data_IF_723059472971
#
_entry.id   IF_723059472971
#
_cell.length_a   1.000
_cell.length_b   1.000
_cell.length_c   1.000
_cell.angle_alpha   90.00
_cell.angle_beta   90.00
_cell.angle_gamma   90.00
#
_symmetry.space_group_name_H-M   'P 1'
#
loop_
_entity.id
_entity.type
_entity.pdbx_description
1 polymer ?
#
# COMPACT_ATOMS: atom_id res chain seq x y z
N UNK A 1 -15.78 4.17 -9.72
CA UNK A 1 -13.92 3.65 -10.27
C UNK A 1 -12.89 4.25 -9.52
N UNK A 2 -13.20 5.76 -9.17
CA UNK A 2 -11.77 6.60 -9.09
C UNK A 2 -11.22 6.30 -7.56
N UNK A 3 -12.23 5.85 -6.65
CA UNK A 3 -11.67 5.68 -5.19
C UNK A 3 -11.44 4.00 -4.88
N UNK A 4 -11.45 3.17 -5.67
CA UNK A 4 -11.05 1.91 -6.20
C UNK A 4 -9.35 2.01 -6.10
N UNK A 5 -8.97 3.20 -7.20
CA UNK A 5 -7.49 3.60 -7.49
C UNK A 5 -6.97 4.34 -6.33
N UNK A 6 -7.61 4.93 -5.87
CA UNK A 6 -6.95 6.04 -4.81
C UNK A 6 -6.76 5.14 -3.30
N UNK A 7 -7.73 4.14 -2.97
CA UNK A 7 -8.14 2.94 -2.19
C UNK A 7 -6.81 2.11 -2.32
N UNK A 8 -6.75 1.74 -4.30
CA UNK A 8 -5.60 1.02 -4.57
C UNK A 8 -4.25 1.56 -3.98
N UNK A 9 -3.92 3.06 -3.79
CA UNK A 9 -2.76 3.67 -3.93
C UNK A 9 -2.38 3.50 -1.95
N UNK A 10 -3.58 3.76 -1.30
CA UNK A 10 -3.50 3.52 0.33
C UNK A 10 -2.96 1.71 0.75
N UNK A 11 -3.59 0.98 -0.33
CA UNK A 11 -3.04 -0.72 0.33
C UNK A 11 -2.75 -1.00 -0.93
N UNK A 12 -1.34 -0.88 -2.08
CA UNK A 12 -0.96 -1.22 -2.93
C UNK A 12 0.49 -0.57 -3.09
N UNK A 13 0.53 0.70 -2.19
CA UNK A 13 2.17 0.60 -2.00
C UNK A 13 2.88 -0.67 -2.20
N UNK A 14 2.12 -1.71 -1.37
CA UNK A 14 2.44 -2.97 -1.56
C UNK A 14 1.14 -4.17 -1.82
N UNK A 15 1.25 -4.95 -2.13
CA UNK A 15 0.17 -6.39 -2.30
C UNK A 15 0.52 -7.40 -1.14
N UNK A 16 0.97 -6.69 -0.14
CA UNK A 16 1.26 -7.38 1.19
C UNK A 16 2.90 -7.74 0.45
N UNK A 17 3.22 -7.63 -0.73
CA UNK A 17 4.28 -7.34 -0.92
C UNK A 17 5.77 -6.92 -0.29
N UNK A 18 5.52 -5.53 0.73
CA UNK A 18 6.45 -5.33 1.45
C UNK A 18 7.64 -6.43 1.89
N UNK A 19 8.79 -6.21 1.55
CA UNK A 19 10.10 -7.11 1.51
C UNK A 19 10.02 -8.37 1.06
N UNK A 20 8.69 -8.45 0.17
CA UNK A 20 9.28 -9.53 -0.70
C UNK A 20 9.91 -9.50 -2.10
N UNK A 21 10.87 -10.52 -1.62
CA UNK A 21 12.44 -10.18 -3.04
C UNK A 21 11.20 -10.67 -4.29
N UNK A 22 11.22 -9.90 -5.29
CA UNK A 22 10.41 -10.03 -6.59
C UNK A 22 11.18 -10.97 -7.07
N UNK A 23 10.28 -12.71 -7.57
CA UNK A 23 11.08 -13.59 -8.35
C UNK A 23 12.11 -14.28 -7.63
N UNK A 24 12.04 -14.39 -6.13
CA UNK A 24 13.11 -14.70 -5.16
C UNK A 24 13.42 -16.33 -5.97
N UNK A 25 12.29 -17.05 -5.82
CA UNK A 25 12.32 -18.47 -6.18
C UNK A 25 12.94 -18.66 -7.68
N UNK A 26 13.22 -17.92 -8.69
CA UNK A 26 13.69 -17.81 -9.65
C UNK A 26 15.36 -17.70 -9.36
N UNK A 27 15.77 -16.59 -8.76
CA UNK A 27 16.94 -16.45 -8.33
C UNK A 27 17.99 -17.24 -7.56
N UNK A 28 17.18 -17.84 -6.20
CA UNK A 28 17.78 -19.12 -5.83
C UNK A 28 17.76 -20.36 -6.88
N UNK A 29 17.02 -20.68 -7.59
CA UNK A 29 16.81 -21.64 -8.80
C UNK A 29 18.42 -21.21 -10.03
N UNK A 30 18.77 -20.27 -10.38
CA UNK A 30 20.15 -19.22 -11.02
C UNK A 30 20.69 -19.14 -10.34
N UNK A 31 20.94 -19.30 -9.24
CA UNK A 31 22.48 -19.28 -8.67
C UNK A 31 22.80 -20.03 -7.40
N UNK A 32 22.05 -21.02 -7.15
CA UNK A 32 22.20 -21.97 -6.11
C UNK A 32 22.61 -23.08 -6.59
N UNK A 33 23.65 -23.92 -6.48
CA UNK A 33 24.33 -24.78 -7.28
C UNK A 33 23.29 -26.09 -6.55
N UNK A 34 23.57 -26.12 -5.12
CA UNK A 34 23.27 -27.57 -4.40
C UNK A 34 21.59 -27.24 -4.63
N UNK A 35 20.68 -28.37 -5.12
CA UNK A 35 19.51 -28.39 -5.15
C UNK A 35 18.97 -29.26 -3.78
N UNK A 36 19.46 -29.64 -2.70
CA UNK A 36 18.85 -29.47 -1.76
C UNK A 36 18.40 -28.01 -0.88
N UNK A 37 19.12 -27.24 -0.40
CA UNK A 37 19.71 -25.94 -0.61
C UNK A 37 18.43 -25.57 -1.28
N UNK A 38 18.28 -25.37 -2.55
CA UNK A 38 17.38 -24.76 -3.33
C UNK A 38 15.77 -25.30 -3.01
N UNK A 39 15.48 -26.74 -3.13
CA UNK A 39 14.03 -26.91 -2.06
C UNK A 39 14.28 -26.85 -0.78
N UNK A 40 15.12 -26.64 0.05
CA UNK A 40 14.54 -26.15 0.71
C UNK A 40 14.03 -24.52 0.82
N UNK A 41 14.96 -23.64 0.06
CA UNK A 41 14.25 -22.43 0.23
C UNK A 41 12.61 -22.44 -0.31
N UNK A 42 12.93 -23.10 -1.42
CA UNK A 42 11.43 -23.11 -2.06
C UNK A 42 10.68 -23.57 -1.07
N UNK A 43 10.41 -24.57 -0.37
CA UNK A 43 9.57 -25.22 0.44
C UNK A 43 9.40 -23.68 1.68
N UNK A 44 10.51 -23.09 2.16
CA UNK A 44 9.63 -21.91 2.83
C UNK A 44 9.31 -20.50 1.97
N UNK A 45 9.43 -20.77 1.14
CA UNK A 45 8.56 -19.68 -0.06
C UNK A 45 6.98 -20.00 0.06
N UNK A 46 7.26 -21.38 -0.28
CA UNK A 46 5.47 -21.92 -0.17
C UNK A 46 4.75 -21.77 0.77
N UNK A 47 5.68 -22.39 2.21
CA UNK A 47 4.94 -22.29 3.14
C UNK A 47 4.15 -21.10 3.59
N UNK A 48 4.88 -19.79 2.83
CA UNK A 48 4.21 -18.01 3.43
C UNK A 48 3.14 -17.68 2.04
N UNK A 49 2.73 -18.82 1.21
CA UNK A 49 2.09 -18.31 0.05
C UNK A 49 0.54 -17.97 0.78
N UNK A 50 0.61 -19.48 1.42
CA UNK A 50 -1.01 -18.73 2.18
C UNK A 50 -1.45 -17.98 2.81
N UNK A 51 -0.43 -17.59 3.48
CA UNK A 51 -0.44 -16.55 4.60
C UNK A 51 -0.44 -15.00 3.79
N UNK A 52 0.41 -14.72 2.31
CA UNK A 52 -0.16 -13.81 1.61
C UNK A 52 -0.95 -14.19 0.67
N UNK A 53 -2.05 -15.13 0.27
CA UNK A 53 -3.44 -15.48 0.03
C UNK A 53 -4.40 -14.72 1.05
N UNK A 54 -3.76 -15.28 2.38
CA UNK A 54 -5.35 -14.60 2.77
C UNK A 54 -4.93 -13.41 3.40
N UNK A 55 -3.93 -12.57 3.33
CA UNK A 55 -3.74 -11.43 3.11
C UNK A 55 -4.43 -10.76 2.04
N UNK A 56 -4.21 -10.81 1.08
CA UNK A 56 -4.91 -10.07 -0.30
C UNK A 56 -6.32 -10.18 -0.49
N UNK A 57 -6.93 -11.19 0.28
CA UNK A 57 -8.39 -11.12 0.98
C UNK A 57 -9.00 -10.48 1.60
N UNK A 58 -7.75 -10.34 2.78
CA UNK A 58 -8.01 -9.13 3.94
C UNK A 58 -7.91 -7.58 3.13
N UNK A 59 -6.51 -7.28 2.89
CA UNK A 59 -6.78 -6.08 1.92
C UNK A 59 -7.92 -5.69 1.09
N UNK A 60 -8.37 -6.75 0.23
CA UNK A 60 -9.73 -6.91 -0.74
C UNK A 60 -10.65 -6.49 0.19
N UNK A 61 -11.49 -7.00 1.89
CA UNK A 61 -12.16 -6.99 2.68
C UNK A 61 -11.88 -5.40 3.28
N UNK A 62 -10.57 -4.87 3.51
CA UNK A 62 -10.65 -3.40 4.44
C UNK A 62 -10.74 -2.68 2.86
N UNK A 63 -10.42 -2.93 1.94
CA UNK A 63 -11.21 -1.64 0.65
C UNK A 63 -12.25 -1.56 0.93
N UNK A 64 -13.44 -2.50 0.92
CA UNK A 64 -14.64 -2.72 1.37
C UNK A 64 -15.30 -1.88 2.41
N UNK A 65 -14.66 -2.39 3.34
CA UNK A 65 -14.90 -1.39 4.81
C UNK A 65 -14.69 -0.03 4.95
N UNK A 66 -13.51 0.33 3.90
CA UNK A 66 -12.90 1.56 4.12
C UNK A 66 -13.76 2.70 3.18
N UNK A 67 -14.46 1.75 2.04
CA UNK A 67 -15.68 2.46 1.15
C UNK A 67 -16.75 2.43 2.19
N UNK A 68 -17.73 1.13 3.00
CA UNK A 68 -18.02 1.86 3.84
C UNK A 68 -18.41 2.87 4.73
N UNK A 69 -17.47 3.05 5.42
CA UNK A 69 -17.11 4.06 6.67
C UNK A 69 -16.71 5.38 5.77
N UNK A 70 -16.41 5.42 4.39
CA UNK A 70 -16.57 7.23 3.09
C UNK A 70 -17.70 7.53 2.93
N UNK A 71 -18.65 6.19 2.56
CA UNK A 71 -20.13 6.39 1.97
C UNK A 71 -21.03 7.04 3.08
N UNK A 72 -20.78 6.57 4.48
CA UNK A 72 -21.58 6.74 5.49
C UNK A 72 -21.22 8.38 5.93
N UNK A 73 -22.28 9.03 5.66
CA UNK A 73 -22.07 10.72 6.46
C UNK A 73 -21.83 10.97 7.94
N UNK A 74 -22.01 9.78 8.37
CA UNK A 74 -21.66 10.12 10.65
C UNK A 74 -20.87 9.33 10.70
N UNK A 75 -19.38 8.93 9.79
CA UNK A 75 -18.70 7.90 10.16
C UNK A 75 -18.01 9.51 11.08
N UNK A 76 -17.17 9.13 12.36
CA UNK A 76 -16.36 9.36 13.02
C UNK A 76 -14.97 9.53 13.12
N UNK A 77 -13.77 9.77 13.41
CA UNK A 77 -12.45 10.06 13.51
C UNK A 77 -12.64 8.36 14.42
N UNK A 78 -13.17 8.26 15.41
CA UNK A 78 -12.67 7.20 16.15
C UNK A 78 -13.13 5.69 15.43
N UNK A 79 -13.92 6.15 14.21
CA UNK A 79 -14.31 4.41 13.60
C UNK A 79 -13.36 3.92 12.27
N UNK A 80 -12.71 5.49 11.85
CA UNK A 80 -11.13 5.34 10.71
C UNK A 80 -10.21 4.88 11.56
N UNK A 81 -9.70 5.34 12.80
CA UNK A 81 -8.86 4.79 13.86
C UNK A 81 -9.06 3.75 14.41
N UNK A 82 -9.93 2.66 14.71
CA UNK A 82 -10.12 1.67 14.69
C UNK A 82 -10.04 0.82 13.42
N UNK A 83 -10.68 1.44 12.31
CA UNK A 83 -10.18 0.92 11.29
C UNK A 83 -8.75 0.71 10.75
N UNK A 84 -8.05 1.81 10.83
CA UNK A 84 -6.31 1.87 10.81
C UNK A 84 -5.94 0.73 11.49
N UNK A 85 -6.30 0.77 12.78
CA UNK A 85 -5.45 -0.21 13.74
C UNK A 85 -5.15 -1.55 13.53
N UNK A 86 -6.87 -1.99 12.33
CA UNK A 86 -7.13 -3.18 12.62
C UNK A 86 -5.58 -3.02 10.73
N UNK A 87 -5.93 -2.39 10.17
CA UNK A 87 -5.17 -2.77 8.92
C UNK A 87 -3.79 -2.49 8.90
N UNK A 88 -3.29 -1.55 9.93
CA UNK A 88 -1.80 -1.91 10.49
C UNK A 88 -1.30 -3.21 11.28
N UNK A 89 -1.89 -3.35 11.89
CA UNK A 89 -1.79 -5.01 12.70
C UNK A 89 -1.79 -6.33 12.14
N UNK A 90 -2.61 -5.70 10.40
CA UNK A 90 -2.76 -6.97 9.58
C UNK A 90 -1.47 -6.98 8.63
N UNK A 91 -0.87 -5.67 7.87
CA UNK A 91 -0.14 -4.96 7.42
C UNK A 91 1.08 -5.97 8.16
N UNK A 92 1.22 -5.23 9.45
CA UNK A 92 2.68 -5.32 10.50
C UNK A 92 3.02 -6.95 10.52
N UNK A 93 1.91 -8.04 10.61
CA UNK A 93 1.90 -9.49 10.32
C UNK A 93 2.72 -10.00 9.13
N UNK A 94 2.06 -9.39 7.91
CA UNK A 94 2.42 -10.22 7.11
C UNK A 94 4.25 -9.45 6.68
N UNK A 95 4.51 -8.44 6.81
CA UNK A 95 5.96 -7.86 6.73
C UNK A 95 6.89 -8.55 7.49
N UNK A 96 6.66 -8.82 8.75
CA UNK A 96 7.33 -10.16 9.46
C UNK A 96 7.07 -11.48 8.53
N UNK A 97 6.51 -11.95 8.40
CA UNK A 97 5.88 -13.40 7.74
C UNK A 97 7.38 -12.85 6.45
N UNK A 98 7.39 -11.93 6.01
CA UNK A 98 8.00 -12.11 4.35
C UNK A 98 9.53 -11.42 5.06
N UNK A 99 9.85 -11.04 6.15
CA UNK A 99 11.25 -10.85 6.95
C UNK A 99 11.21 -12.32 7.35
N UNK A 100 10.62 -12.96 7.75
CA UNK A 100 11.17 -14.35 8.76
C UNK A 100 11.50 -15.30 7.38
N UNK A 101 10.76 -15.51 6.25
CA UNK A 101 10.82 -16.11 4.80
C UNK A 101 12.61 -15.40 4.33
N UNK A 102 12.88 -14.03 4.74
CA UNK A 102 13.97 -13.68 4.00
C UNK A 102 15.44 -14.38 5.03
N UNK A 103 14.99 -14.31 6.42
CA UNK A 103 16.06 -14.49 7.33
C UNK A 103 16.16 -16.29 7.20
N UNK A 104 14.86 -16.77 6.93
CA UNK A 104 15.13 -18.22 7.13
C UNK A 104 15.90 -18.27 5.53
N UNK A 105 15.93 -17.66 5.01
CA UNK A 105 16.59 -18.59 3.54
C UNK A 105 17.81 -17.62 3.65
N UNK A 106 18.42 -16.60 4.12
CA UNK A 106 19.54 -16.36 4.73
C UNK A 106 20.33 -17.31 5.71
N UNK A 107 19.84 -18.09 6.53
CA UNK A 107 20.76 -19.33 7.06
C UNK A 107 21.10 -20.22 6.15
N UNK A 108 20.14 -20.62 5.22
CA UNK A 108 20.74 -22.23 3.94
C UNK A 108 21.26 -21.07 3.42
N UNK A 109 21.37 -19.64 2.52
CA UNK A 109 22.49 -19.33 1.33
C UNK A 109 23.40 -19.05 2.24
N UNK A 110 24.73 -18.63 1.59
CA UNK A 110 26.08 -18.43 1.62
C UNK A 110 25.86 -16.85 1.66
N UNK A 111 26.66 -15.56 2.13
CA UNK A 111 26.84 -14.17 1.98
C UNK A 111 27.23 -13.94 0.09
N UNK A 112 28.16 -15.16 -0.12
CA UNK A 112 28.53 -15.25 -1.77
C UNK A 112 27.48 -15.14 -2.74
N UNK A 113 26.33 -16.59 -2.47
CA UNK A 113 25.42 -16.52 -3.06
C UNK A 113 24.29 -15.76 -3.16
N UNK A 114 24.06 -15.25 -2.19
CA UNK A 114 23.47 -13.96 -1.64
C UNK A 114 23.84 -12.65 -2.90
N UNK A 115 24.85 -12.32 -2.74
CA UNK A 115 25.80 -11.64 -3.77
C UNK A 115 25.47 -11.68 -5.14
N UNK A 116 25.02 -12.75 -5.06
CA UNK A 116 24.55 -12.96 -6.92
C UNK A 116 23.24 -12.77 -7.15
N UNK A 117 22.68 -12.56 -6.40
CA UNK A 117 21.14 -11.81 -6.71
C UNK A 117 21.08 -10.87 -6.58
N UNK A 118 22.07 -9.95 -6.24
CA UNK A 118 22.11 -8.49 -5.88
C UNK A 118 22.02 -7.49 -7.53
N UNK A 119 22.40 -8.11 -8.54
CA UNK A 119 22.37 -7.60 -10.17
C UNK A 119 20.65 -8.01 -10.28
N UNK A 120 20.23 -9.27 -10.25
CA UNK A 120 18.87 -9.48 -10.64
C UNK A 120 17.81 -8.87 -10.09
N UNK A 121 17.81 -8.49 -8.51
CA UNK A 121 17.53 -7.82 -7.65
C UNK A 121 17.14 -6.21 -8.07
N UNK A 122 18.49 -6.21 -8.34
CA UNK A 122 18.47 -4.35 -8.43
C UNK A 122 17.72 -3.99 -10.39
N UNK A 123 17.63 -4.94 -11.06
CA UNK A 123 17.04 -4.73 -12.10
C UNK A 123 15.45 -4.90 -12.26
N UNK A 124 14.80 -5.72 -11.12
CA UNK A 124 13.39 -6.17 -10.94
C UNK A 124 13.06 -4.75 -10.18
N UNK A 125 13.41 -4.30 -8.98
CA UNK A 125 13.49 -3.24 -8.69
C UNK A 125 12.89 -1.84 -9.36
N UNK A 126 14.41 -1.65 -10.19
CA UNK A 126 14.17 -0.47 -11.16
C UNK A 126 12.30 -1.29 -11.85
N UNK A 127 12.06 -2.14 -12.44
CA UNK A 127 11.34 -1.96 -12.79
C UNK A 127 10.07 -2.13 -12.24
N UNK A 128 9.93 -2.06 -10.71
CA UNK A 128 8.85 -1.93 -9.64
C UNK A 128 8.64 -0.29 -9.97
N UNK A 129 10.15 0.06 -9.41
CA UNK A 129 9.90 1.74 -9.60
C UNK A 129 9.31 2.71 -11.28
N UNK A 130 9.64 1.98 -12.01
CA UNK A 130 8.69 1.92 -13.52
C UNK A 130 7.60 1.72 -13.20
N UNK A 131 7.22 0.46 -12.87
CA UNK A 131 5.44 0.87 -12.81
C UNK A 131 5.14 1.84 -11.49
N UNK A 132 5.76 1.92 -10.89
CA UNK A 132 4.84 3.06 -9.43
C UNK A 132 5.02 4.44 -10.32
N UNK A 133 5.83 4.74 -10.84
CA UNK A 133 5.91 6.23 -11.60
C UNK A 133 4.84 5.87 -12.68
N UNK A 134 4.37 4.94 -13.55
CA UNK A 134 3.08 4.84 -14.52
C UNK A 134 1.93 5.03 -13.55
N UNK A 135 2.04 4.40 -12.71
CA UNK A 135 0.78 4.29 -11.74
C UNK A 135 0.08 5.64 -11.19
N UNK A 136 1.31 6.21 -10.44
CA UNK A 136 1.40 7.97 -9.80
C UNK A 136 0.71 8.37 -11.35
N UNK A 137 1.19 8.31 -12.33
CA UNK A 137 0.86 9.32 -13.80
C UNK A 137 -1.09 8.99 -14.06
N UNK A 138 -0.95 7.82 -13.90
CA UNK A 138 -2.64 6.94 -14.36
C UNK A 138 -3.57 7.72 -12.90
N UNK A 139 -2.92 7.96 -11.70
CA UNK A 139 -3.67 8.27 -11.01
C UNK A 139 -4.12 10.10 -10.90
N UNK A 140 -3.24 10.25 -11.30
CA UNK A 140 -3.35 12.27 -11.50
C UNK A 140 -4.68 12.58 -12.58
N UNK A 141 -5.05 11.03 -13.24
CA UNK A 141 -6.72 11.59 -14.26
C UNK A 141 -7.78 11.45 -13.30
N UNK A 142 -7.48 10.43 -12.49
CA UNK A 142 -8.54 10.14 -11.39
C UNK A 142 -8.38 11.11 -10.09
N UNK A 143 -7.77 11.75 -9.99
CA UNK A 143 -7.81 13.26 -9.12
C UNK A 143 -8.72 13.96 -9.92
N UNK A 144 -7.71 14.45 -11.19
CA UNK A 144 -8.71 15.31 -11.91
C UNK A 144 -10.34 14.20 -12.28
N UNK A 145 -10.49 13.85 -12.05
CA UNK A 145 -12.33 13.14 -12.16
C UNK A 145 -13.01 13.46 -10.92
N UNK A 146 -12.43 13.34 -9.73
CA UNK A 146 -12.67 13.87 -8.17
C UNK A 146 -12.91 15.03 -8.34
N UNK A 147 -12.51 16.46 -8.59
CA UNK A 147 -12.82 17.55 -8.86
C UNK A 147 -13.68 17.81 -9.38
N UNK A 148 -13.68 17.22 -10.58
CA UNK A 148 -14.85 17.41 -11.20
C UNK A 148 -15.84 17.23 -10.96
N UNK A 149 -15.80 16.08 -9.79
CA UNK A 149 -17.25 16.07 -9.30
C UNK A 149 -17.56 16.19 -8.21
N UNK A 150 -16.84 16.94 -7.12
CA UNK A 150 -17.13 18.02 -6.70
C UNK A 150 -17.61 19.26 -7.20
N UNK A 151 -17.22 19.54 -8.02
CA UNK A 151 -17.26 20.89 -8.76
C UNK A 151 -18.67 20.59 -9.52
N UNK A 152 -19.32 19.38 -9.86
CA UNK A 152 -20.35 19.16 -10.66
C UNK A 152 -21.66 18.41 -9.51
N UNK A 153 -21.31 18.77 -7.97
CA UNK A 153 -22.13 18.03 -7.05
C UNK A 153 -22.57 19.30 -6.40
N UNK A 154 -21.50 19.87 -5.63
CA UNK A 154 -21.64 20.94 -4.63
C UNK A 154 -21.95 22.26 -5.19
N UNK A 155 -23.42 22.65 -5.02
CA UNK A 155 -23.71 24.20 -6.18
C UNK A 155 -23.24 24.85 -5.48
N UNK A 156 -23.39 25.11 -4.16
CA UNK A 156 -22.86 26.47 -3.11
C UNK A 156 -21.39 26.76 -3.76
N UNK A 157 -20.71 27.63 -4.24
CA UNK A 157 -18.80 28.49 -4.49
C UNK A 157 -18.17 28.33 -3.22
N UNK A 158 -18.89 28.49 -2.17
CA UNK A 158 -17.42 28.91 -1.20
C UNK A 158 -17.61 26.98 -0.45
N UNK A 159 -18.94 26.60 -0.66
CA UNK A 159 -18.34 24.79 -0.15
C UNK A 159 -17.61 24.40 -0.96
N UNK A 160 -17.91 24.25 -2.14
CA UNK A 160 -17.00 23.89 -3.55
C UNK A 160 -15.65 24.07 -3.26
N UNK A 161 -15.06 24.97 -3.18
CA UNK A 161 -13.81 25.41 -2.84
C UNK A 161 -13.66 25.25 -1.79
N UNK A 162 -13.97 24.94 -0.98
CA UNK A 162 -13.50 24.46 0.80
C UNK A 162 -13.27 22.67 0.41
N UNK A 163 -14.39 22.23 0.09
CA UNK A 163 -13.84 20.61 -0.94
C UNK A 163 -12.50 20.75 -1.74
N UNK A 164 -12.89 21.26 -2.54
CA UNK A 164 -11.47 21.36 -3.16
C UNK A 164 -10.34 21.45 -2.73
N UNK A 165 -10.35 22.25 -1.75
CA UNK A 165 -8.96 22.32 -0.92
C UNK A 165 -8.77 21.43 0.08
N UNK A 166 -10.00 20.39 0.42
CA UNK A 166 -9.60 19.72 1.47
C UNK A 166 -8.92 18.54 0.13
N UNK A 167 -9.74 18.19 -1.07
CA UNK A 167 -8.99 17.32 -1.77
C UNK A 167 -7.30 17.76 -2.06
N UNK A 168 -7.45 18.69 -2.76
CA UNK A 168 -6.04 18.75 -2.56
C UNK A 168 -5.01 19.07 -1.69
N UNK A 169 -5.44 19.13 -0.58
CA UNK A 169 -4.41 18.52 0.74
C UNK A 169 -4.14 16.82 0.79
N UNK A 170 -5.42 16.41 0.57
CA UNK A 170 -5.39 14.99 0.67
C UNK A 170 -4.22 14.64 -0.53
N UNK A 171 -4.64 14.78 -1.94
CA UNK A 171 -4.00 14.83 -2.89
C UNK A 171 -2.60 14.56 -2.33
N UNK A 172 -1.94 15.90 -2.35
CA UNK A 172 -0.37 16.23 -2.07
C UNK A 172 -0.15 14.86 -0.80
N UNK A 173 -0.63 15.06 0.38
CA UNK A 173 -0.37 13.91 1.18
C UNK A 173 -0.06 12.36 0.76
N UNK A 174 -0.67 12.42 0.05
CA UNK A 174 -1.05 10.38 -0.75
C UNK A 174 -0.26 10.42 -1.86
N UNK A 175 0.53 11.32 -2.73
CA UNK A 175 1.34 11.45 -3.57
C UNK A 175 2.77 11.42 -2.89
N UNK A 176 2.76 12.59 -1.91
CA UNK A 176 4.27 12.53 -1.36
C UNK A 176 4.92 11.47 -0.38
N UNK A 177 3.39 10.64 0.34
CA UNK A 177 3.70 9.32 1.48
C UNK A 177 3.61 8.16 0.18
N UNK A 178 3.36 8.44 -0.95
CA UNK A 178 3.33 6.94 -1.82
C UNK A 178 4.92 7.27 -2.13
N UNK A 179 5.15 8.17 -2.97
CA UNK A 179 6.91 8.16 -3.21
C UNK A 179 7.52 7.71 -2.34
N UNK A 180 7.59 8.29 -0.85
CA UNK A 180 8.39 8.02 0.47
C UNK A 180 8.38 6.61 0.28
N UNK A 181 7.37 5.96 0.11
CA UNK A 181 7.44 4.55 0.43
C UNK A 181 8.10 3.91 -0.56
N UNK A 182 7.78 4.10 -1.89
CA UNK A 182 8.58 3.73 -2.79
C UNK A 182 10.05 3.83 -3.10
N UNK A 183 10.77 5.24 -2.43
CA UNK A 183 11.95 5.76 -2.68
C UNK A 183 12.61 4.58 -1.68
N UNK A 184 11.81 4.54 -0.08
CA UNK A 184 12.26 3.98 1.20
C UNK A 184 12.43 1.99 0.54
N UNK A 185 11.95 1.64 -0.59
CA UNK A 185 11.75 0.33 -0.61
C UNK A 185 12.42 -0.34 -1.97
N UNK A 186 12.50 1.06 -2.47
CA UNK A 186 13.79 0.82 -4.19
C UNK A 186 15.04 1.45 -3.96
N UNK A 187 15.23 1.82 -2.68
CA UNK A 187 16.71 2.42 -2.10
C UNK A 187 17.54 1.19 -2.36
N UNK A 188 18.49 1.18 -2.83
CA UNK A 188 19.55 0.15 -2.62
C UNK A 188 20.08 -0.08 -1.03
N UNK A 189 20.36 0.71 -0.17
CA UNK A 189 20.42 0.38 1.31
C UNK A 189 19.09 -0.36 1.59
N UNK A 190 18.42 -0.63 0.89
CA UNK A 190 16.89 -1.18 1.18
C UNK A 190 16.96 -2.64 2.34
N UNK A 191 16.53 -2.83 3.26
CA UNK A 191 17.07 -3.86 3.93
C UNK A 191 16.78 -5.68 2.83
N UNK A 192 16.62 -5.33 1.80
CA UNK A 192 16.25 -6.44 1.10
C UNK A 192 17.09 -6.34 0.43
N UNK A 193 18.49 -5.19 0.42
CA UNK A 193 20.06 -6.16 -0.34
C UNK A 193 20.55 -6.63 1.05
N UNK A 194 20.23 -6.48 2.35
CA UNK A 194 21.39 -6.60 3.27
C UNK A 194 20.90 -8.43 3.44
N UNK A 195 22.51 -8.95 3.57
CA UNK A 195 22.72 -10.65 4.61
C UNK A 195 22.45 -10.43 5.85
N UNK A 196 21.98 -10.77 5.98
CA UNK A 196 21.46 -11.08 7.45
C UNK A 196 20.51 -9.24 8.38
N UNK A 197 19.44 -9.29 7.95
CA UNK A 197 18.70 -8.60 8.24
C UNK A 197 18.24 -8.77 9.61
N UNK A 198 18.96 -7.78 10.94
CA UNK A 198 18.49 -7.79 12.83
C UNK A 198 16.65 -7.34 12.74
N UNK A 199 16.75 -7.45 13.94
CA UNK A 199 15.21 -7.22 14.37
C UNK A 199 14.69 -5.97 14.40
N UNK A 200 16.20 -5.18 14.64
CA UNK A 200 16.36 -3.47 14.99
C UNK A 200 16.04 -2.90 13.56
N UNK A 201 17.02 -3.38 12.67
CA UNK A 201 16.76 -2.76 11.69
C UNK A 201 14.92 -2.97 10.63
N UNK A 202 14.67 -4.13 10.84
CA UNK A 202 13.07 -4.32 10.46
C UNK A 202 12.32 -3.31 11.11
N UNK A 203 12.58 -3.09 12.65
CA UNK A 203 11.94 -2.91 13.24
C UNK A 203 11.56 -1.19 12.66
N UNK A 204 12.45 -0.75 12.30
CA UNK A 204 12.57 0.57 11.78
C UNK A 204 11.97 1.22 10.72
N UNK A 205 12.20 -0.16 9.43
CA UNK A 205 11.78 0.05 8.93
C UNK A 205 9.80 0.36 8.74
N UNK A 206 9.64 -1.08 9.69
CA UNK A 206 8.17 -1.08 9.83
C UNK A 206 7.48 0.09 10.39
N UNK A 207 8.38 0.80 11.37
CA UNK A 207 7.81 1.66 12.04
C UNK A 207 7.47 2.99 11.21
N UNK A 208 8.38 3.31 10.22
CA UNK A 208 8.63 4.04 9.14
C UNK A 208 7.37 3.94 7.98
N UNK A 209 6.56 3.07 7.61
CA UNK A 209 6.44 2.37 7.08
C UNK A 209 4.64 2.77 7.61
N UNK A 210 4.69 1.94 8.86
CA UNK A 210 3.28 2.40 9.57
C UNK A 210 3.06 3.96 9.78
N UNK A 211 4.04 5.02 10.53
CA UNK A 211 4.40 6.30 10.30
C UNK A 211 3.14 6.86 8.72
N UNK A 212 4.19 6.57 7.26
CA UNK A 212 3.35 7.25 6.26
C UNK A 212 2.39 6.71 6.16
N UNK A 213 1.68 5.15 6.46
CA UNK A 213 0.22 4.45 6.32
C UNK A 213 -0.17 5.77 7.33
N UNK A 214 0.27 6.07 8.56
CA UNK A 214 -0.97 6.91 9.33
C UNK A 214 -0.99 7.60 8.85
N UNK A 215 -0.14 8.82 8.18
CA UNK A 215 -0.41 10.47 7.61
C UNK A 215 -1.34 10.17 6.31
N UNK A 216 -1.63 9.09 5.52
CA UNK A 216 -2.69 9.15 4.23
C UNK A 216 -3.57 8.58 5.31
N UNK A 217 -3.69 8.13 6.35
CA UNK A 217 -5.30 7.86 7.01
C UNK A 217 -5.15 8.92 7.45
N UNK A 218 -4.90 9.69 8.31
CA UNK A 218 -5.14 11.02 8.85
C UNK A 218 -5.91 11.87 7.73
N UNK A 219 -5.00 12.06 7.21
CA UNK A 219 -5.50 12.92 6.04
C UNK A 219 -6.84 12.39 5.18
N UNK A 220 -7.10 11.14 5.16
CA UNK A 220 -7.90 10.57 4.39
C UNK A 220 -9.22 11.31 5.54
N UNK A 221 -9.25 10.62 7.04
CA UNK A 221 -10.72 11.12 7.88
C UNK A 221 -10.53 12.30 7.67
N UNK A 222 -9.75 13.26 7.54
CA UNK A 222 -10.35 14.97 7.51
C UNK A 222 -10.84 15.20 6.38
N UNK A 223 -10.30 14.66 4.96
CA UNK A 223 -10.79 14.69 4.08
C UNK A 223 -12.41 14.51 4.11
N UNK A 224 -12.83 12.96 4.58
CA UNK A 224 -14.14 13.02 4.28
C UNK A 224 -15.08 13.69 5.27
N UNK A 225 -14.44 14.12 6.40
CA UNK A 225 -15.46 15.13 7.20
C UNK A 225 -15.36 16.76 6.46
N UNK A 226 -14.45 16.99 5.85
CA UNK A 226 -14.50 18.13 5.28
C UNK A 226 -15.84 18.18 4.20
N UNK A 227 -15.52 16.91 3.19
CA UNK A 227 -16.23 17.06 2.12
C UNK A 227 -17.99 16.42 2.85
N UNK A 228 -18.04 15.86 3.88
CA UNK A 228 -19.34 15.96 4.43
C UNK A 228 -19.57 17.08 4.90
N UNK A 229 -19.26 17.80 5.73
CA UNK A 229 -19.37 19.24 6.08
C UNK A 229 -19.47 20.00 4.62
N UNK A 230 -19.07 20.01 4.19
CA UNK A 230 -18.93 21.18 2.32
C UNK A 230 -20.56 20.35 2.03
N UNK A 231 -20.99 19.68 2.44
CA UNK A 231 -22.31 19.34 1.36
C UNK A 231 -23.30 18.68 2.18
N UNK A 232 -24.30 18.71 1.42
CA UNK A 232 -25.94 19.05 2.07
C UNK A 232 -26.20 17.09 2.19
N UNK A 233 -27.48 16.71 3.04
CA UNK A 233 -27.35 15.52 2.78
C UNK A 233 -28.00 14.80 1.29
N UNK A 234 -28.10 15.67 0.47
CA UNK A 234 -28.80 14.84 -1.02
C UNK A 234 -27.34 15.23 -1.88
N UNK A 235 -26.53 16.19 -2.03
CA UNK A 235 -25.34 16.16 -2.23
C UNK A 235 -24.18 15.24 -1.83
N UNK A 236 -24.32 14.69 -0.64
CA UNK A 236 -23.26 14.11 -0.23
C UNK A 236 -24.23 12.43 -1.09
N UNK A 237 -24.95 12.18 -1.08
CA UNK A 237 -26.12 10.85 -1.00
C UNK A 237 -25.43 10.88 -2.82
N UNK A 238 -25.60 11.49 -3.53
CA UNK A 238 -24.87 11.81 -4.90
C UNK A 238 -23.56 11.72 -5.06
N UNK A 239 -22.56 12.36 -4.57
CA UNK A 239 -21.12 12.55 -4.39
C UNK A 239 -20.45 10.96 -3.58
N UNK A 240 -20.93 10.21 -2.77
CA UNK A 240 -20.68 9.10 -2.27
C UNK A 240 -20.99 8.39 -3.34
N UNK A 241 -21.67 8.07 -3.78
CA UNK A 241 -23.09 7.15 -4.68
C UNK A 241 -21.79 7.23 -6.57
N UNK A 242 -20.92 7.85 -6.70
CA UNK A 242 -20.22 8.15 -7.85
C UNK A 242 -19.23 7.79 -7.51
N UNK A 243 -18.64 7.87 -6.27
CA UNK A 243 -17.41 8.24 -5.66
C UNK A 243 -16.96 6.24 -5.34
N UNK A 244 -17.94 6.14 -4.68
CA UNK A 244 -17.91 4.37 -4.65
C UNK A 244 -17.62 3.34 -5.21
N UNK A 245 -16.60 2.69 -4.50
CA UNK A 245 -16.27 0.99 -5.29
C UNK A 245 -18.10 0.08 -5.63
N UNK A 246 -18.02 0.31 -6.83
CA UNK A 246 -19.17 -0.44 -7.61
C UNK A 246 -19.27 -1.96 -6.87
N UNK A 247 -20.60 -1.91 -6.36
CA UNK A 247 -21.16 -3.56 -5.89
C UNK A 247 -20.49 -4.50 -6.95
N UNK A 248 -19.44 -5.34 -6.99
CA UNK A 248 -19.06 -6.57 -8.07
C UNK A 248 -20.48 -7.58 -7.65
N UNK A 249 -21.59 -7.62 -8.88
CA UNK A 249 -22.20 -8.81 -9.48
C UNK A 249 -21.68 -9.77 -8.69
#
# INVERSE_FOLDING_TARGET
>A
MVWVLLFMLIFSSTKGDEYIIPNFEKYVKKHIDDKEKVKAIVAIVKESADIRKEANKKDKFNRKELNQLFVKRTTTTLEFDVFYDSVIAHKTAIRKTNIEVLSKSQEIISEEEWGKFIPDLNADIEKLQEKSDEKLIKTAKYFTQVKKTIQAVILDKDREKQATLAFDSFELVLNHSYQSIIDKVCDKNSILYHYNITDEEYEKVNNYLNKVTREVFDAYSVLHKELVDATTEDEWDHFSKKLSIPKTK
#
